data_IF_780290809522
#
_entry.id   IF_780290809522
#
_cell.length_a   1.000
_cell.length_b   1.000
_cell.length_c   1.000
_cell.angle_alpha   90.00
_cell.angle_beta   90.00
_cell.angle_gamma   90.00
#
_symmetry.space_group_name_H-M   'P 1'
#
loop_
_entity.id
_entity.type
_entity.pdbx_description
1 polymer ?
#
# COMPACT_ATOMS: atom_id res chain seq x y z
N UNK A 1 4.92 51.97 -55.69
CA UNK A 1 5.57 52.19 -56.87
C UNK A 1 7.11 51.98 -57.00
N UNK A 2 7.21 50.56 -58.22
CA UNK A 2 8.76 50.12 -58.42
C UNK A 2 9.52 49.57 -57.49
N UNK A 3 9.85 48.30 -57.55
CA UNK A 3 10.57 47.17 -58.16
C UNK A 3 12.18 48.35 -58.52
N UNK A 4 13.69 47.75 -58.22
CA UNK A 4 14.19 46.63 -58.74
C UNK A 4 15.55 46.34 -57.99
N UNK A 5 16.21 45.34 -57.43
CA UNK A 5 17.21 44.54 -58.96
C UNK A 5 18.21 43.84 -57.41
N UNK A 6 18.33 42.51 -58.26
CA UNK A 6 19.49 41.17 -57.49
C UNK A 6 21.32 41.85 -57.68
N UNK A 7 21.76 40.70 -56.94
CA UNK A 7 22.61 40.48 -57.11
C UNK A 7 23.19 39.21 -56.02
N UNK A 8 23.81 38.07 -57.09
CA UNK A 8 24.41 36.82 -56.76
C UNK A 8 24.67 36.16 -55.48
N UNK A 9 25.07 34.94 -55.82
CA UNK A 9 25.80 34.09 -56.14
C UNK A 9 25.68 32.66 -55.49
N UNK A 10 25.62 31.23 -56.43
CA UNK A 10 26.02 29.97 -56.53
C UNK A 10 26.63 29.35 -54.96
N UNK A 11 26.64 28.55 -55.02
CA UNK A 11 27.21 27.25 -53.78
C UNK A 11 28.03 26.21 -54.78
N UNK A 12 28.87 25.83 -54.19
CA UNK A 12 29.38 24.34 -54.75
C UNK A 12 30.52 24.04 -53.20
N UNK A 13 29.63 23.03 -53.23
CA UNK A 13 30.54 21.58 -52.99
C UNK A 13 31.74 21.60 -52.03
N UNK A 14 31.11 20.26 -50.99
CA UNK A 14 32.21 19.55 -50.62
C UNK A 14 31.58 18.26 -49.84
N UNK A 15 31.78 17.29 -50.09
CA UNK A 15 31.26 15.81 -49.41
C UNK A 15 32.24 15.32 -48.31
N UNK A 16 32.12 14.99 -47.67
CA UNK A 16 33.35 13.77 -46.76
C UNK A 16 32.72 12.52 -46.29
N UNK A 17 33.39 11.49 -46.11
CA UNK A 17 32.58 10.18 -46.10
C UNK A 17 32.14 9.26 -44.98
N UNK A 18 31.41 8.67 -45.68
CA UNK A 18 30.93 7.22 -44.36
C UNK A 18 31.91 6.53 -44.38
N UNK A 19 31.77 5.58 -42.97
CA UNK A 19 32.61 4.80 -42.13
C UNK A 19 32.13 3.88 -42.27
N UNK A 20 32.34 2.50 -42.67
CA UNK A 20 31.58 1.00 -42.77
C UNK A 20 31.76 0.33 -41.65
N UNK A 21 30.88 -0.36 -40.97
CA UNK A 21 30.92 -1.18 -39.90
C UNK A 21 30.57 -2.87 -40.80
N UNK A 22 31.08 -3.54 -40.45
CA UNK A 22 30.63 -5.46 -41.36
C UNK A 22 29.33 -5.61 -40.22
N UNK A 23 28.68 -6.54 -40.95
CA UNK A 23 27.43 -7.21 -40.06
C UNK A 23 27.85 -8.49 -39.79
N UNK A 24 26.78 -8.59 -38.88
CA UNK A 24 27.25 -9.94 -38.18
C UNK A 24 25.50 -10.86 -38.14
N UNK A 25 24.99 -11.73 -39.15
CA UNK A 25 24.39 -12.30 -39.35
C UNK A 25 24.31 -13.98 -38.34
N UNK A 26 23.50 -14.09 -37.24
CA UNK A 26 23.97 -15.51 -36.90
C UNK A 26 22.68 -15.59 -35.79
N UNK A 27 21.51 -16.11 -36.29
CA UNK A 27 20.53 -17.15 -35.15
C UNK A 27 21.06 -18.03 -34.57
N UNK A 28 21.32 -18.37 -33.34
CA UNK A 28 21.32 -19.77 -33.07
C UNK A 28 20.68 -19.56 -31.75
N UNK A 29 19.71 -20.93 -32.01
CA UNK A 29 18.75 -21.02 -30.59
C UNK A 29 19.68 -21.90 -29.65
N UNK A 30 19.08 -21.46 -28.34
CA UNK A 30 19.57 -21.98 -27.01
C UNK A 30 18.69 -22.31 -26.36
N UNK A 31 18.27 -23.54 -26.20
CA UNK A 31 16.91 -24.35 -24.74
C UNK A 31 18.13 -25.27 -23.99
N UNK A 32 17.44 -25.23 -22.87
CA UNK A 32 17.54 -25.52 -21.79
C UNK A 32 17.89 -24.33 -20.30
N UNK A 33 17.50 -24.79 -19.03
CA UNK A 33 16.68 -25.41 -18.53
C UNK A 33 15.70 -25.21 -17.63
N UNK A 34 15.09 -25.99 -17.43
CA UNK A 34 13.91 -26.17 -15.92
C UNK A 34 14.75 -26.25 -14.89
N UNK A 35 14.52 -24.82 -14.05
CA UNK A 35 14.69 -24.97 -12.20
C UNK A 35 13.46 -25.33 -11.44
N UNK A 36 13.67 -26.70 -11.21
CA UNK A 36 12.65 -26.95 -10.33
C UNK A 36 11.92 -25.83 -9.17
N UNK A 37 11.06 -25.91 -8.41
CA UNK A 37 10.08 -25.59 -7.23
C UNK A 37 10.99 -25.89 -6.51
N UNK A 38 11.43 -24.88 -5.24
CA UNK A 38 11.69 -24.64 -3.61
C UNK A 38 10.96 -25.71 -2.92
N UNK A 39 12.20 -26.48 -2.12
CA UNK A 39 11.17 -27.33 -0.87
C UNK A 39 10.38 -26.62 0.11
N UNK A 40 8.94 -27.30 0.21
CA UNK A 40 8.48 -26.71 1.91
C UNK A 40 8.47 -27.52 2.88
N UNK A 41 9.30 -26.62 3.51
CA UNK A 41 9.86 -26.93 5.09
C UNK A 41 7.95 -27.62 5.93
N UNK A 42 7.87 -28.85 6.12
CA UNK A 42 6.91 -28.94 7.19
C UNK A 42 7.83 -28.83 8.54
N UNK A 43 6.73 -28.17 9.46
CA UNK A 43 6.95 -28.02 10.86
C UNK A 43 5.82 -29.45 11.10
N UNK A 44 6.64 -30.49 12.21
CA UNK A 44 5.68 -31.24 12.35
C UNK A 44 5.20 -31.01 13.68
N UNK A 45 3.86 -31.20 14.25
CA UNK A 45 2.96 -31.25 15.64
C UNK A 45 3.84 -32.13 16.66
N UNK A 46 3.92 -32.65 17.80
CA UNK A 46 4.18 -33.92 18.75
C UNK A 46 2.62 -33.93 18.93
N UNK A 47 2.27 -35.27 19.12
CA UNK A 47 1.14 -36.25 18.88
C UNK A 47 0.85 -36.24 20.33
N UNK A 48 -0.16 -36.61 21.35
CA UNK A 48 -0.91 -37.17 22.28
C UNK A 48 -0.35 -38.46 22.91
N UNK A 49 -0.18 -38.11 24.32
CA UNK A 49 -0.09 -39.80 25.11
C UNK A 49 -0.85 -39.54 25.96
N UNK A 50 -1.84 -40.20 26.54
CA UNK A 50 -3.19 -40.69 27.44
C UNK A 50 -1.99 -41.63 28.22
N UNK A 51 -2.44 -41.50 29.44
CA UNK A 51 -2.38 -43.04 30.34
C UNK A 51 -3.59 -43.08 30.74
N UNK A 52 -3.97 -44.64 31.17
CA UNK A 52 -5.31 -45.02 31.83
C UNK A 52 -4.47 -45.75 32.99
N UNK A 53 -5.82 -45.34 34.15
CA UNK A 53 -5.16 -45.99 35.77
C UNK A 53 -5.67 -46.88 35.88
N UNK A 54 -4.30 -47.78 36.67
CA UNK A 54 -4.40 -48.48 37.09
C UNK A 54 -4.82 -49.06 38.46
N UNK A 55 -5.57 -49.31 38.84
CA UNK A 55 -6.11 -50.46 40.07
C UNK A 55 -5.12 -50.77 40.89
N UNK A 56 -5.07 -50.34 42.31
CA UNK A 56 -5.29 -51.62 43.17
C UNK A 56 -5.39 -51.33 44.61
N UNK A 57 -6.26 -52.30 45.42
CA UNK A 57 -6.04 -52.00 46.81
C UNK A 57 -6.84 -51.46 47.78
N UNK A 58 -8.05 -51.94 48.55
CA UNK A 58 -8.31 -51.82 49.77
C UNK A 58 -7.62 -51.97 50.90
N UNK A 59 -7.54 -50.74 51.81
CA UNK A 59 -7.94 -50.84 53.13
C UNK A 59 -9.06 -50.26 54.05
N UNK A 60 -9.83 -51.70 54.48
CA UNK A 60 -10.56 -51.38 55.19
C UNK A 60 -10.44 -50.83 56.66
N UNK A 61 -11.46 -49.97 57.44
CA UNK A 61 -10.60 -49.67 58.72
C UNK A 61 -12.60 -48.83 59.14
N UNK A 62 -13.46 -49.73 60.32
CA UNK A 62 -14.06 -49.39 60.89
C UNK A 62 -13.84 -48.20 62.04
N UNK A 63 -14.73 -47.13 61.63
CA UNK A 63 -15.49 -45.99 63.07
C UNK A 63 -16.49 -46.02 62.88
N UNK A 64 -17.16 -45.80 63.61
CA UNK A 64 -19.14 -45.89 64.33
C UNK A 64 -18.63 -44.23 64.30
N UNK A 65 -19.45 -43.40 63.47
CA UNK A 65 -19.35 -42.12 64.03
C UNK A 65 -21.06 -41.70 63.56
N UNK A 66 -22.04 -41.46 64.73
CA UNK A 66 -23.60 -40.86 64.29
C UNK A 66 -23.86 -39.71 63.01
N UNK A 67 -24.31 -40.12 61.84
CA UNK A 67 -25.04 -39.47 61.26
C UNK A 67 -26.15 -38.66 61.34
N UNK A 68 -25.30 -37.16 61.25
CA UNK A 68 -26.46 -36.02 61.39
C UNK A 68 -26.59 -35.41 59.85
N UNK A 69 -27.68 -36.04 59.37
CA UNK A 69 -28.16 -35.59 57.76
C UNK A 69 -28.65 -34.09 57.99
N UNK A 70 -27.69 -33.83 56.94
CA UNK A 70 -27.92 -32.28 56.79
C UNK A 70 -29.17 -31.56 56.51
N UNK A 71 -29.88 -30.65 57.01
CA UNK A 71 -31.25 -30.03 56.69
C UNK A 71 -31.36 -30.18 54.92
N UNK A 72 -32.42 -30.72 54.15
CA UNK A 72 -32.75 -30.73 52.84
C UNK A 72 -32.71 -29.08 52.21
N UNK A 73 -33.59 -28.07 52.89
CA UNK A 73 -33.70 -26.76 52.71
C UNK A 73 -32.55 -25.89 52.51
N UNK A 74 -31.26 -26.34 53.15
CA UNK A 74 -29.90 -25.78 53.11
C UNK A 74 -29.73 -26.02 52.19
N UNK A 75 -29.34 -27.01 51.87
CA UNK A 75 -28.78 -27.72 50.24
C UNK A 75 -29.55 -27.20 48.90
N UNK A 76 -30.65 -27.29 48.94
CA UNK A 76 -31.59 -27.10 47.92
C UNK A 76 -31.12 -25.06 47.93
N UNK A 77 -31.28 -24.73 48.88
CA UNK A 77 -31.13 -22.63 48.63
C UNK A 77 -29.56 -22.65 48.55
N UNK A 78 -28.34 -23.44 48.41
CA UNK A 78 -27.46 -23.65 48.36
C UNK A 78 -27.37 -23.89 46.79
N UNK A 79 -27.73 -24.86 46.07
CA UNK A 79 -27.77 -25.39 44.97
C UNK A 79 -28.49 -24.43 43.73
N UNK A 80 -29.44 -23.48 44.44
CA UNK A 80 -30.25 -22.43 43.61
C UNK A 80 -29.75 -20.98 43.88
N UNK A 81 -28.46 -20.86 44.85
CA UNK A 81 -27.63 -19.99 44.43
C UNK A 81 -26.24 -20.41 43.82
N UNK A 82 -26.13 -21.23 43.08
CA UNK A 82 -25.09 -21.66 42.34
C UNK A 82 -25.50 -21.81 40.79
N UNK A 83 -26.68 -21.51 40.16
CA UNK A 83 -27.38 -21.38 39.26
C UNK A 83 -28.01 -20.43 38.16
N UNK A 84 -27.20 -19.34 38.84
CA UNK A 84 -27.12 -17.67 38.13
C UNK A 84 -25.92 -17.96 36.45
N UNK A 85 -26.54 -17.98 35.53
CA UNK A 85 -26.17 -17.99 34.15
C UNK A 85 -24.88 -17.35 34.06
N UNK A 86 -23.85 -17.66 34.15
CA UNK A 86 -22.59 -16.66 34.35
C UNK A 86 -22.75 -15.81 33.53
N UNK A 87 -22.60 -14.41 33.33
CA UNK A 87 -22.83 -13.36 32.75
C UNK A 87 -22.34 -14.14 31.30
N UNK A 88 -23.16 -13.56 30.10
CA UNK A 88 -23.64 -14.52 28.78
C UNK A 88 -22.41 -13.34 28.36
N UNK A 89 -21.26 -13.96 28.15
CA UNK A 89 -20.25 -12.84 28.01
C UNK A 89 -20.11 -12.32 26.47
N UNK A 90 -21.07 -11.53 26.08
CA UNK A 90 -21.51 -11.08 24.99
C UNK A 90 -20.19 -10.91 23.77
N UNK A 91 -20.26 -11.71 22.74
CA UNK A 91 -18.72 -11.63 21.86
C UNK A 91 -18.40 -9.85 21.31
N UNK A 92 -17.54 -9.18 21.74
CA UNK A 92 -17.00 -7.89 21.40
C UNK A 92 -17.41 -7.68 19.84
N UNK A 93 -18.33 -6.47 19.72
CA UNK A 93 -18.64 -5.99 18.21
C UNK A 93 -17.30 -5.45 17.66
N UNK A 94 -16.88 -6.40 16.77
CA UNK A 94 -16.21 -5.19 15.52
C UNK A 94 -16.55 -5.26 13.85
N UNK A 95 -16.30 -3.75 14.11
CA UNK A 95 -17.07 -3.23 12.87
C UNK A 95 -15.97 -2.90 12.01
N UNK A 96 -16.09 -3.15 10.46
CA UNK A 96 -15.88 -2.71 9.18
C UNK A 96 -16.24 -1.38 8.80
N UNK A 97 -15.85 -0.55 8.75
CA UNK A 97 -16.75 0.78 8.78
C UNK A 97 -16.87 1.21 7.21
N UNK A 98 -16.33 1.17 6.10
CA UNK A 98 -16.15 1.70 5.34
C UNK A 98 -15.75 0.65 3.90
N UNK A 99 -15.89 -0.75 4.43
CA UNK A 99 -16.04 -1.99 3.42
C UNK A 99 -17.26 -3.07 3.65
N UNK A 100 -17.32 -3.93 2.71
CA UNK A 100 -18.30 -4.56 2.80
C UNK A 100 -18.21 -6.10 3.24
N UNK A 101 -16.57 -6.28 2.38
CA UNK A 101 -15.56 -8.07 2.63
C UNK A 101 -15.35 -7.89 3.73
N UNK A 102 -16.20 -8.97 4.60
CA UNK A 102 -15.25 -9.10 6.27
C UNK A 102 -14.75 -10.97 6.23
N UNK A 103 -14.99 -11.27 4.68
CA UNK A 103 -14.22 -12.96 4.70
C UNK A 103 -12.68 -13.45 4.53
N UNK A 104 -12.16 -12.22 5.08
CA UNK A 104 -10.57 -12.40 5.83
C UNK A 104 -10.98 -12.38 7.38
N UNK A 105 -11.30 -11.05 7.41
CA UNK A 105 -11.48 -11.05 9.04
C UNK A 105 -12.40 -11.99 10.07
N UNK A 106 -13.66 -12.28 9.22
CA UNK A 106 -14.59 -13.51 10.03
C UNK A 106 -13.80 -14.93 10.20
N UNK A 107 -12.82 -15.45 9.64
CA UNK A 107 -12.89 -16.31 9.76
C UNK A 107 -11.58 -16.31 11.26
N UNK A 108 -10.84 -14.91 11.38
CA UNK A 108 -9.82 -15.00 11.83
C UNK A 108 -10.16 -14.73 13.12
N UNK A 109 -11.35 -13.60 13.56
CA UNK A 109 -12.10 -13.54 14.71
C UNK A 109 -13.26 -14.35 14.91
N UNK A 110 -13.97 -15.20 14.52
CA UNK A 110 -14.75 -15.66 14.94
C UNK A 110 -14.84 -16.34 16.52
N UNK A 111 -14.44 -16.82 16.29
CA UNK A 111 -13.99 -17.37 18.22
C UNK A 111 -14.16 -16.39 19.38
N UNK A 112 -13.42 -15.09 18.72
CA UNK A 112 -13.17 -14.36 20.20
C UNK A 112 -14.39 -12.77 19.59
N UNK A 113 -14.59 -12.37 18.42
CA UNK A 113 -15.76 -11.15 18.03
C UNK A 113 -16.94 -12.10 17.42
N UNK A 114 -17.58 -10.50 17.10
CA UNK A 114 -18.84 -10.66 16.32
C UNK A 114 -18.51 -9.65 15.35
N UNK A 115 -17.95 -9.74 13.87
CA UNK A 115 -17.42 -8.90 13.01
C UNK A 115 -19.09 -8.64 12.48
N UNK A 116 -19.06 -7.23 12.01
CA UNK A 116 -19.95 -6.57 10.79
C UNK A 116 -19.46 -5.96 10.08
N UNK A 117 -20.02 -5.53 8.95
CA UNK A 117 -19.68 -4.39 8.20
C UNK A 117 -20.57 -3.21 8.06
N UNK A 118 -20.52 -1.95 7.56
CA UNK A 118 -21.42 -0.91 7.46
C UNK A 118 -21.19 -0.09 6.07
N UNK A 119 -20.18 -0.20 5.34
CA UNK A 119 -20.13 0.31 3.68
C UNK A 119 -20.64 1.43 3.70
N UNK A 120 -20.51 2.25 4.94
CA UNK A 120 -20.02 3.57 5.12
C UNK A 120 -19.51 4.61 4.68
N UNK A 121 -19.52 5.30 3.84
CA UNK A 121 -18.40 6.51 3.24
C UNK A 121 -18.32 7.67 4.49
N UNK A 122 -19.63 7.98 5.13
CA UNK A 122 -19.40 8.78 6.33
C UNK A 122 -19.97 8.18 7.68
N UNK A 123 -19.74 9.03 9.00
CA UNK A 123 -20.26 8.16 9.98
C UNK A 123 -21.34 8.70 10.56
N UNK A 124 -21.99 9.25 9.45
CA UNK A 124 -23.84 9.34 9.76
C UNK A 124 -24.16 8.48 9.21
N UNK A 125 -23.74 7.13 8.38
CA UNK A 125 -24.18 6.31 8.11
C UNK A 125 -24.07 5.31 8.60
N UNK A 126 -23.51 5.29 9.62
CA UNK A 126 -23.24 3.96 10.67
C UNK A 126 -24.26 3.60 11.15
N UNK A 127 -24.57 2.77 11.49
CA UNK A 127 -25.70 2.41 12.09
C UNK A 127 -25.58 2.20 13.95
N UNK A 128 -26.79 3.16 14.60
CA UNK A 128 -26.58 3.26 16.06
C UNK A 128 -25.97 2.40 16.59
N UNK A 129 -26.41 1.14 16.45
CA UNK A 129 -26.03 0.02 17.14
C UNK A 129 -24.46 -0.08 17.37
N UNK A 130 -23.39 0.12 16.16
CA UNK A 130 -22.33 0.29 15.73
C UNK A 130 -21.56 1.02 16.63
N UNK A 131 -22.23 2.30 16.45
CA UNK A 131 -22.16 3.75 17.39
C UNK A 131 -21.86 3.25 19.01
N UNK A 132 -23.18 2.59 19.39
CA UNK A 132 -23.09 2.35 20.78
C UNK A 132 -22.59 1.06 21.08
N UNK A 133 -22.53 -0.13 20.69
CA UNK A 133 -21.83 -1.07 21.36
C UNK A 133 -20.01 -1.57 20.34
N UNK A 134 -19.82 -0.86 19.49
CA UNK A 134 -18.60 -1.39 18.25
C UNK A 134 -17.43 -1.59 19.87
N UNK A 135 -16.51 -1.99 20.30
CA UNK A 135 -15.09 -1.86 20.61
C UNK A 135 -14.27 -1.90 20.02
N UNK A 136 -14.15 -2.13 19.01
CA UNK A 136 -13.03 -2.15 17.68
C UNK A 136 -13.41 -1.58 16.33
N UNK A 137 -13.34 -1.23 15.59
CA UNK A 137 -12.89 -0.41 14.18
C UNK A 137 -12.28 -0.91 13.17
N UNK A 138 -12.15 -1.68 12.09
CA UNK A 138 -11.39 -1.66 10.98
C UNK A 138 -11.89 -0.54 9.86
N UNK A 139 -10.92 0.11 9.18
CA UNK A 139 -11.50 0.56 8.33
C UNK A 139 -9.84 0.97 7.12
N UNK A 140 -10.59 1.14 5.96
CA UNK A 140 -9.26 1.38 4.70
C UNK A 140 -9.44 3.40 4.99
N UNK A 141 -9.51 3.60 3.50
CA UNK A 141 -9.61 5.64 3.30
C UNK A 141 -10.02 5.57 3.15
N UNK A 142 -11.83 5.56 3.00
CA UNK A 142 -12.97 6.52 2.04
C UNK A 142 -13.44 6.68 3.36
N UNK A 143 -13.82 6.72 4.57
CA UNK A 143 -13.80 7.43 5.82
C UNK A 143 -13.17 8.02 6.46
N UNK A 144 -13.32 9.22 6.86
CA UNK A 144 -12.25 10.16 7.80
C UNK A 144 -12.89 10.06 9.28
N UNK A 145 -12.49 9.73 10.55
CA UNK A 145 -12.92 10.25 11.52
C UNK A 145 -12.37 11.65 12.48
N UNK A 146 -13.23 12.64 12.37
CA UNK A 146 -12.70 13.56 13.33
C UNK A 146 -12.99 13.26 14.54
N UNK A 147 -12.59 14.59 15.57
CA UNK A 147 -13.21 14.30 16.63
C UNK A 147 -14.56 14.06 17.02
N UNK A 148 -15.17 15.18 16.29
CA UNK A 148 -16.91 15.01 16.59
C UNK A 148 -17.23 13.71 15.61
N UNK A 149 -16.37 13.04 15.08
CA UNK A 149 -17.18 11.69 14.68
C UNK A 149 -16.92 10.46 15.86
N UNK A 150 -15.61 10.87 16.40
CA UNK A 150 -14.90 9.79 17.50
C UNK A 150 -15.90 9.54 18.62
N UNK A 151 -16.69 11.10 18.73
CA UNK A 151 -17.38 11.53 20.31
C UNK A 151 -18.70 10.59 20.39
N UNK A 152 -18.83 9.92 18.54
CA UNK A 152 -20.53 9.16 18.59
C UNK A 152 -20.07 7.92 18.77
N UNK A 153 -19.30 7.03 19.17
CA UNK A 153 -18.60 6.07 19.27
C UNK A 153 -18.53 6.18 21.05
N UNK A 154 -19.80 5.39 21.54
CA UNK A 154 -20.04 4.88 22.99
C UNK A 154 -18.97 3.79 23.79
N UNK A 155 -18.52 2.75 22.91
CA UNK A 155 -17.65 1.49 23.43
C UNK A 155 -16.55 1.77 23.09
N UNK A 156 -16.11 1.89 21.94
CA UNK A 156 -14.98 1.80 21.45
C UNK A 156 -13.76 2.26 21.78
N UNK A 157 -12.48 1.14 21.48
CA UNK A 157 -11.64 1.59 22.42
C UNK A 157 -10.07 1.03 21.64
N UNK A 158 -10.40 0.64 19.72
CA UNK A 158 -9.56 -0.05 19.03
C UNK A 158 -9.74 0.70 17.70
N UNK A 159 -9.28 1.18 16.92
CA UNK A 159 -9.17 1.40 15.74
C UNK A 159 -8.03 0.75 14.98
N UNK A 160 -8.18 -0.33 14.02
CA UNK A 160 -7.54 -0.58 13.24
C UNK A 160 -7.77 -0.30 11.82
N UNK A 161 -6.38 0.48 11.30
CA UNK A 161 -5.80 1.24 9.89
C UNK A 161 -5.94 -0.11 8.91
N UNK A 162 -6.63 -0.42 8.19
CA UNK A 162 -6.28 -1.32 6.87
C UNK A 162 -5.36 -0.25 5.75
N UNK A 163 -4.32 -0.60 6.32
CA UNK A 163 -3.22 0.72 5.36
C UNK A 163 -2.11 0.86 6.39
N UNK A 164 -1.33 1.80 4.97
CA UNK A 164 -0.15 2.45 5.93
C UNK A 164 -0.25 3.79 6.62
N UNK A 165 -0.97 4.80 6.09
CA UNK A 165 -1.25 5.97 6.60
C UNK A 165 -2.63 6.08 6.80
N UNK A 166 -2.46 6.93 7.97
CA UNK A 166 -3.80 7.08 9.03
C UNK A 166 -3.90 8.62 9.13
N UNK A 167 -4.12 9.35 8.13
CA UNK A 167 -4.45 10.45 8.01
C UNK A 167 -5.86 11.39 8.43
N UNK A 168 -6.36 10.11 7.77
CA UNK A 168 -8.20 10.44 7.93
C UNK A 168 -8.57 9.71 9.14
N UNK A 169 -7.61 9.87 10.01
CA UNK A 169 -7.93 9.67 11.84
C UNK A 169 -7.00 10.41 12.40
N UNK A 170 -8.13 11.48 13.38
CA UNK A 170 -7.82 12.31 14.66
C UNK A 170 -6.88 11.39 15.83
N UNK A 171 -5.71 11.45 15.45
CA UNK A 171 -5.02 10.29 16.36
C UNK A 171 -5.03 10.63 18.05
N UNK A 172 -5.09 11.99 17.71
CA UNK A 172 -4.88 13.25 18.85
C UNK A 172 -6.13 13.12 19.67
N UNK A 173 -7.08 13.33 19.30
CA UNK A 173 -8.27 12.82 19.31
C UNK A 173 -8.64 11.67 20.25
N UNK A 174 -8.33 10.34 19.22
CA UNK A 174 -8.45 9.23 19.63
C UNK A 174 -7.82 8.97 20.88
N UNK A 175 -6.81 9.25 21.19
CA UNK A 175 -5.93 9.13 21.75
C UNK A 175 -6.67 9.48 23.44
N UNK A 176 -7.08 10.99 23.25
CA UNK A 176 -7.60 11.76 24.61
C UNK A 176 -9.15 10.92 25.04
N UNK A 177 -9.65 10.52 24.02
CA UNK A 177 -10.74 9.44 24.75
C UNK A 177 -10.58 8.29 24.70
N UNK A 178 -9.47 7.68 25.13
CA UNK A 178 -8.61 6.58 25.42
C UNK A 178 -8.79 5.55 24.16
N UNK A 179 -9.11 5.76 22.88
CA UNK A 179 -8.83 4.72 21.72
C UNK A 179 -7.79 4.51 20.88
N UNK A 180 -7.42 3.48 21.03
CA UNK A 180 -5.77 3.12 20.81
C UNK A 180 -6.19 3.33 18.52
N UNK A 181 -4.83 3.43 18.34
CA UNK A 181 -4.71 3.63 16.66
C UNK A 181 -3.90 2.59 16.47
N UNK A 182 -3.84 1.94 15.24
CA UNK A 182 -2.88 1.07 14.77
C UNK A 182 -3.14 1.18 13.26
N UNK A 183 -2.12 0.69 12.67
CA UNK A 183 -1.56 0.92 11.20
C UNK A 183 -1.26 -0.75 11.03
N UNK A 184 -1.54 -1.26 9.64
CA UNK A 184 -0.87 -2.17 8.99
C UNK A 184 0.74 -1.83 8.35
N UNK A 185 1.87 -1.64 9.30
CA UNK A 185 3.19 -0.84 8.54
C UNK A 185 3.69 -1.12 7.93
N UNK A 186 3.45 -2.94 6.76
CA UNK A 186 4.22 -3.10 5.82
C UNK A 186 3.16 -3.14 4.54
N UNK A 187 2.31 -2.70 4.61
CA UNK A 187 1.00 -2.46 4.27
C UNK A 187 1.49 -2.16 2.07
N UNK A 188 1.74 -3.29 1.66
CA UNK A 188 1.72 -2.79 0.21
C UNK A 188 3.30 -2.28 -0.09
N UNK A 189 4.28 -2.01 0.48
CA UNK A 189 5.51 -1.52 0.34
C UNK A 189 5.90 -2.07 -0.87
N UNK A 190 6.28 -3.01 -1.54
CA UNK A 190 6.95 -3.21 -2.89
C UNK A 190 5.72 -3.16 -3.97
N UNK A 191 4.84 -3.04 -3.99
CA UNK A 191 3.27 -3.31 -4.69
C UNK A 191 3.50 -1.78 -5.01
N UNK A 192 3.07 -1.12 -3.71
CA UNK A 192 3.77 0.64 -4.41
C UNK A 192 4.94 1.04 -5.38
N UNK A 193 6.01 0.59 -4.82
CA UNK A 193 7.24 0.93 -5.34
C UNK A 193 7.36 0.37 -7.03
N UNK A 194 6.62 -0.59 -7.17
CA UNK A 194 6.38 -1.40 -8.31
C UNK A 194 5.47 -0.07 -9.31
N UNK A 195 3.98 0.51 -8.94
CA UNK A 195 3.50 0.53 -9.44
C UNK A 195 3.67 2.35 -9.60
N UNK A 196 4.94 2.87 -8.59
CA UNK A 196 5.18 4.09 -8.69
C UNK A 196 6.55 3.73 -9.73
N UNK A 197 7.35 3.11 -9.81
CA UNK A 197 8.06 2.67 -10.99
C UNK A 197 7.57 2.49 -12.51
N UNK A 198 6.18 1.79 -12.52
CA UNK A 198 5.32 2.12 -13.50
C UNK A 198 5.00 3.37 -14.25
N UNK A 199 4.43 4.44 -13.22
CA UNK A 199 4.06 5.35 -13.56
C UNK A 199 4.99 6.30 -14.09
N UNK A 200 6.28 6.48 -12.92
CA UNK A 200 7.67 7.19 -13.94
C UNK A 200 8.01 6.61 -15.27
N UNK A 201 7.97 5.31 -15.90
CA UNK A 201 8.19 4.85 -16.48
C UNK A 201 7.77 4.87 -17.64
N UNK A 202 5.97 5.30 -17.52
CA UNK A 202 4.89 5.53 -18.37
C UNK A 202 5.31 6.77 -18.57
N UNK A 203 6.10 7.92 -17.93
CA UNK A 203 5.99 9.33 -18.46
C UNK A 203 7.02 9.52 -19.14
N UNK A 204 8.15 8.47 -18.72
CA UNK A 204 9.62 8.48 -19.63
C UNK A 204 9.28 8.48 -21.50
N UNK A 205 8.57 6.97 -21.33
CA UNK A 205 8.35 6.21 -22.28
C UNK A 205 7.35 6.30 -23.12
N UNK A 206 6.22 7.17 -22.71
CA UNK A 206 4.97 7.41 -23.15
C UNK A 206 4.22 5.88 -23.49
N UNK A 207 4.61 5.08 -22.90
CA UNK A 207 3.69 3.84 -23.29
C UNK A 207 2.18 3.60 -23.25
N UNK A 208 1.47 4.72 -22.25
CA UNK A 208 0.28 4.46 -22.10
C UNK A 208 -0.43 5.39 -23.54
N UNK A 209 0.20 6.61 -23.42
CA UNK A 209 -0.14 7.39 -24.88
C UNK A 209 -0.68 6.87 -25.40
N UNK A 210 1.03 5.82 -26.44
CA UNK A 210 0.80 5.26 -27.50
C UNK A 210 0.30 4.10 -27.35
N UNK A 211 -0.25 3.09 -26.58
CA UNK A 211 -1.45 2.59 -26.20
C UNK A 211 -2.61 2.58 -26.99
N UNK A 212 -3.01 4.29 -26.39
CA UNK A 212 -4.04 4.43 -26.34
C UNK A 212 -4.38 5.09 -27.93
N UNK A 213 -3.11 5.25 -28.56
CA UNK A 213 -3.70 5.55 -29.97
C UNK A 213 -3.72 4.45 -30.69
N UNK A 214 -3.10 3.72 -30.37
CA UNK A 214 -3.35 2.23 -31.39
C UNK A 214 -4.92 1.72 -31.05
N UNK A 215 -5.10 1.52 -29.99
CA UNK A 215 -6.71 1.45 -29.55
C UNK A 215 -7.42 2.33 -30.02
N UNK A 216 -7.71 3.51 -30.54
CA UNK A 216 -8.37 4.40 -30.87
C UNK A 216 -8.24 4.10 -32.21
N UNK A 217 -7.48 3.80 -32.84
CA UNK A 217 -7.31 3.99 -34.51
C UNK A 217 -8.01 2.24 -34.87
N UNK A 218 -7.68 1.19 -34.13
CA UNK A 218 -8.56 0.12 -33.85
C UNK A 218 -10.18 -0.13 -34.07
N UNK A 219 -10.46 1.15 -33.33
CA UNK A 219 -12.18 1.41 -33.12
C UNK A 219 -12.53 2.07 -34.05
N UNK A 220 -11.90 2.93 -34.45
CA UNK A 220 -11.88 4.00 -35.91
C UNK A 220 -12.36 2.62 -37.04
N UNK A 221 -13.39 3.22 -37.82
CA UNK A 221 -14.02 2.66 -39.11
C UNK A 221 -12.97 2.59 -40.22
N UNK A 222 -12.86 1.53 -40.95
CA UNK A 222 -11.18 1.51 -41.98
C UNK A 222 -11.46 2.55 -42.44
N UNK A 223 -12.49 3.34 -43.28
CA UNK A 223 -12.59 4.50 -44.03
C UNK A 223 -12.49 5.57 -43.36
N UNK A 224 -12.46 5.41 -42.32
CA UNK A 224 -11.94 6.96 -41.26
C UNK A 224 -10.56 7.00 -41.02
N UNK A 225 -9.86 5.65 -40.89
CA UNK A 225 -8.22 5.62 -40.50
C UNK A 225 -7.40 6.20 -41.15
N UNK A 226 -7.77 6.84 -42.42
CA UNK A 226 -7.01 6.98 -43.18
C UNK A 226 -6.75 8.76 -42.94
N UNK A 227 -7.78 9.08 -42.28
CA UNK A 227 -7.52 10.49 -41.47
C UNK A 227 -6.28 10.55 -40.00
N UNK A 228 -6.27 9.51 -39.45
CA UNK A 228 -5.70 9.21 -38.42
C UNK A 228 -4.05 8.82 -38.74
N UNK A 229 -4.30 9.23 -39.88
CA UNK A 229 -2.30 8.81 -40.11
C UNK A 229 -2.19 7.10 -40.18
N UNK A 230 -1.18 7.32 -41.46
CA UNK A 230 -0.85 5.85 -41.17
C UNK A 230 -0.03 5.62 -40.47
N UNK A 231 0.87 4.44 -39.73
CA UNK A 231 1.77 4.32 -38.87
C UNK A 231 3.04 4.30 -39.07
N UNK A 232 3.47 5.36 -39.78
CA UNK A 232 4.64 5.40 -40.56
C UNK A 232 5.35 5.93 -39.41
N UNK A 233 7.06 5.95 -39.43
CA UNK A 233 8.16 6.01 -38.82
C UNK A 233 7.86 8.06 -38.20
N UNK A 234 7.36 8.35 -39.09
CA UNK A 234 6.90 10.06 -38.92
C UNK A 234 6.01 10.27 -38.04
N UNK A 235 4.79 9.93 -38.32
CA UNK A 235 3.91 9.53 -37.30
C UNK A 235 4.58 8.97 -35.84
N UNK A 236 4.82 8.00 -36.12
CA UNK A 236 5.12 7.20 -34.80
C UNK A 236 6.49 8.08 -33.78
N UNK A 237 7.11 9.04 -34.61
CA UNK A 237 8.11 9.88 -33.89
C UNK A 237 7.36 10.90 -33.21
N UNK A 238 6.59 11.52 -33.98
CA UNK A 238 5.22 12.45 -33.59
C UNK A 238 4.27 11.91 -32.07
N UNK A 239 4.10 11.05 -32.49
CA UNK A 239 3.40 10.45 -31.08
C UNK A 239 4.35 10.23 -29.88
N UNK A 240 5.58 9.59 -30.30
CA UNK A 240 6.37 9.19 -29.41
C UNK A 240 7.42 10.67 -28.73
N UNK A 241 6.94 11.86 -29.25
CA UNK A 241 7.61 13.20 -29.21
C UNK A 241 7.23 12.88 -27.74
N UNK A 242 8.59 14.01 -26.82
CA UNK A 242 8.49 13.97 -25.64
C UNK A 242 9.25 12.92 -24.37
N UNK A 243 9.22 11.03 -25.26
CA UNK A 243 10.19 10.48 -24.62
C UNK A 243 11.81 10.70 -24.46
N UNK A 244 11.92 10.51 -23.15
CA UNK A 244 13.59 11.09 -22.37
C UNK A 244 14.27 9.72 -22.31
N UNK A 245 15.76 9.62 -22.26
CA UNK A 245 16.32 8.85 -22.23
C UNK A 245 16.43 8.81 -20.86
N UNK A 246 16.63 7.46 -19.87
CA UNK A 246 15.90 7.75 -18.36
C UNK A 246 17.46 7.74 -18.03
N UNK A 247 18.08 7.01 -18.51
CA UNK A 247 19.91 6.55 -17.80
C UNK A 247 20.06 8.16 -17.76
N UNK A 248 21.02 8.49 -16.73
CA UNK A 248 21.30 10.29 -16.42
C UNK A 248 20.50 11.14 -16.05
N UNK A 249 19.32 11.05 -15.69
CA UNK A 249 18.39 11.61 -15.39
C UNK A 249 18.05 11.58 -14.28
N UNK A 250 17.82 13.08 -13.17
CA UNK A 250 17.61 13.08 -11.98
C UNK A 250 16.35 12.84 -11.12
N UNK A 251 15.41 11.19 -10.33
CA UNK A 251 14.79 11.20 -9.96
C UNK A 251 14.93 11.72 -8.21
N UNK A 252 14.07 13.05 -8.17
CA UNK A 252 13.53 13.12 -6.81
C UNK A 252 12.76 12.22 -5.90
N UNK A 253 12.61 12.01 -5.02
CA UNK A 253 11.87 11.56 -3.88
C UNK A 253 11.65 12.05 -2.48
N UNK A 254 10.47 12.73 -2.75
CA UNK A 254 10.27 13.01 -1.27
C UNK A 254 9.31 12.21 0.01
N UNK A 255 10.61 12.57 0.89
CA UNK A 255 10.13 11.01 2.09
C UNK A 255 11.16 9.97 1.57
N UNK A 256 11.53 9.42 2.46
CA UNK A 256 12.87 8.28 2.05
C UNK A 256 12.23 7.15 3.38
N UNK A 257 11.05 6.76 3.55
CA UNK A 257 10.59 5.90 4.19
C UNK A 257 10.69 4.51 3.46
N UNK A 258 10.40 3.29 3.92
CA UNK A 258 9.83 2.21 3.04
C UNK A 258 9.41 1.96 1.72
N UNK A 259 8.39 2.64 1.21
CA UNK A 259 8.31 2.87 -0.20
C UNK A 259 8.99 3.53 -0.76
N UNK A 260 9.72 5.10 -0.21
CA UNK A 260 10.56 6.10 -1.32
C UNK A 260 12.34 5.16 -1.18
N UNK A 261 12.32 4.21 -0.36
CA UNK A 261 13.17 3.86 -0.32
C UNK A 261 13.65 2.38 -1.13
N UNK A 262 12.13 1.49 -1.31
CA UNK A 262 12.17 0.63 -2.42
C UNK A 262 12.31 1.07 -3.84
N UNK A 263 11.57 2.21 -3.92
CA UNK A 263 11.31 3.00 -5.33
C UNK A 263 13.40 3.27 -5.62
N UNK A 264 13.69 3.97 -5.04
CA UNK A 264 15.74 4.67 -4.90
C UNK A 264 16.09 3.27 -5.57
N UNK A 265 15.71 2.08 -4.85
CA UNK A 265 16.54 0.66 -5.43
C UNK A 265 16.10 0.34 -6.74
N UNK A 266 15.14 0.74 -6.93
CA UNK A 266 14.78 0.11 -8.32
C UNK A 266 15.25 1.38 -8.85
N UNK A 267 14.85 2.55 -9.28
CA UNK A 267 15.09 3.34 -10.00
C UNK A 267 17.01 3.46 -10.18
N UNK A 268 17.51 3.13 -9.12
CA UNK A 268 18.94 2.56 -9.63
C UNK A 268 19.50 1.84 -10.95
N UNK A 269 18.40 0.81 -11.01
CA UNK A 269 19.08 -0.47 -12.37
C UNK A 269 18.33 0.44 -13.62
N UNK A 270 17.64 1.30 -13.62
CA UNK A 270 17.35 2.24 -14.64
C UNK A 270 18.14 3.37 -15.28
N UNK A 271 19.34 3.96 -14.01
CA UNK A 271 20.61 4.75 -13.97
C UNK A 271 20.08 5.63 -13.38
N UNK A 272 19.11 6.02 -12.76
CA UNK A 272 18.16 7.39 -12.17
C UNK A 272 19.94 7.63 -10.98
N UNK A 273 20.27 9.07 -11.29
CA UNK A 273 20.47 9.74 -9.98
C UNK A 273 19.68 9.99 -8.81
N UNK A 274 20.20 8.94 -7.68
CA UNK A 274 18.03 9.72 -6.79
C UNK A 274 18.97 10.43 -5.92
N UNK A 275 17.99 11.55 -6.11
CA UNK A 275 17.99 12.75 -4.84
C UNK A 275 16.86 12.55 -3.80
N UNK A 276 16.80 13.09 -2.71
CA UNK A 276 15.79 12.71 -1.91
C UNK A 276 15.70 13.60 -0.60
N UNK A 277 14.66 14.53 -0.50
CA UNK A 277 14.31 15.20 0.92
C UNK A 277 13.32 14.40 1.77
N UNK A 278 13.73 14.52 3.26
CA UNK A 278 13.25 13.88 4.18
C UNK A 278 13.54 14.30 5.56
N UNK A 279 13.04 15.19 5.90
CA UNK A 279 13.68 15.98 7.20
C UNK A 279 13.85 15.17 8.46
N UNK A 280 13.22 13.65 8.54
CA UNK A 280 13.17 12.81 9.72
C UNK A 280 13.78 11.81 9.50
N UNK A 281 14.87 11.62 8.54
CA UNK A 281 15.76 10.85 8.06
C UNK A 281 17.08 10.78 8.88
N UNK A 282 17.52 10.24 9.72
CA UNK A 282 18.90 10.51 10.78
C UNK A 282 20.00 11.01 9.18
N UNK A 283 21.28 11.37 9.26
CA UNK A 283 22.08 11.77 8.54
C UNK A 283 22.97 10.61 8.28
N UNK A 284 23.80 10.32 7.44
CA UNK A 284 24.81 9.21 6.84
C UNK A 284 23.83 7.92 5.85
N UNK A 285 22.19 7.83 5.81
CA UNK A 285 21.47 7.13 5.53
C UNK A 285 21.71 7.47 3.93
N UNK A 286 21.99 8.26 3.47
CA UNK A 286 22.32 8.00 1.90
C UNK A 286 22.86 7.73 1.48
N UNK A 287 24.46 7.60 2.87
CA UNK A 287 25.35 6.95 2.19
C UNK A 287 25.14 5.07 2.04
N UNK A 288 24.91 4.44 3.05
CA UNK A 288 24.19 3.32 2.85
C UNK A 288 23.60 2.65 1.42
N UNK A 289 22.95 3.59 1.04
CA UNK A 289 21.88 3.61 -0.40
C UNK A 289 22.96 4.42 -2.01
N UNK A 290 24.14 4.73 -1.63
CA UNK A 290 24.47 5.44 -2.54
C UNK A 290 23.68 6.84 -2.90
N UNK A 291 23.02 7.18 -2.75
CA UNK A 291 21.99 8.57 -3.07
C UNK A 291 22.10 10.00 -2.28
N UNK A 292 22.12 11.06 -2.48
CA UNK A 292 22.31 12.04 -2.52
C UNK A 292 20.75 12.81 -1.47
N UNK A 293 21.33 12.99 -0.50
CA UNK A 293 20.19 14.14 0.45
C UNK A 293 20.22 15.45 -0.21
N UNK A 294 18.95 16.30 -0.19
CA UNK A 294 18.43 17.48 -0.32
C UNK A 294 17.92 17.98 1.11
N UNK A 295 18.51 19.53 1.39
CA UNK A 295 17.90 20.06 2.95
C UNK A 295 16.84 20.85 2.75
N UNK A 296 16.24 21.08 1.55
CA UNK A 296 15.35 22.07 1.24
C UNK A 296 14.46 21.21 0.26
N UNK A 297 12.65 21.52 0.46
CA UNK A 297 12.08 21.07 -0.29
C UNK A 297 12.73 21.66 -1.74
N UNK A 298 13.27 22.95 -1.72
CA UNK A 298 13.21 23.93 -3.28
C UNK A 298 15.12 23.25 -3.98
N UNK A 299 15.86 22.80 -3.17
CA UNK A 299 17.16 22.12 -3.43
C UNK A 299 16.48 20.99 -4.50
N UNK A 300 15.57 19.99 -4.05
CA UNK A 300 15.25 18.97 -4.30
C UNK A 300 14.35 19.50 -6.23
N UNK A 301 13.53 20.25 -5.63
CA UNK A 301 13.42 20.61 -7.33
C UNK A 301 14.11 20.77 -7.77
N UNK A 302 14.83 22.06 -8.21
CA UNK A 302 16.13 22.52 -8.82
C UNK A 302 16.70 21.10 -9.52
N UNK A 303 17.15 20.18 -8.65
CA UNK A 303 18.15 19.17 -8.85
C UNK A 303 17.03 17.82 -9.90
N UNK A 304 15.96 17.88 -9.55
CA UNK A 304 15.09 16.70 -10.23
C UNK A 304 14.34 17.49 -11.81
N UNK A 305 14.91 15.89 -12.50
CA UNK A 305 14.15 15.97 -14.04
C UNK A 305 12.55 14.95 -13.40
N UNK A 306 12.24 14.68 -12.44
CA UNK A 306 11.07 13.73 -12.14
C UNK A 306 11.02 13.72 -10.48
N UNK A 307 9.95 14.50 -9.74
CA UNK A 307 9.79 14.21 -8.44
C UNK A 307 8.71 13.14 -8.14
N UNK A 308 9.13 12.43 -7.23
CA UNK A 308 7.77 11.34 -6.41
C UNK A 308 7.92 11.10 -5.55
N UNK A 309 6.80 11.41 -4.78
CA UNK A 309 6.14 11.59 -3.51
C UNK A 309 5.64 10.12 -2.69
N UNK A 310 6.33 10.62 -1.52
CA UNK A 310 6.35 9.25 -0.77
C UNK A 310 6.30 9.65 0.89
N UNK A 311 6.04 10.85 0.93
CA UNK A 311 5.98 11.31 2.76
C UNK A 311 4.34 10.92 2.84
N UNK A 312 4.41 10.55 4.38
CA UNK A 312 2.92 10.75 5.24
C UNK A 312 2.25 12.60 4.88
N UNK A 313 1.21 12.45 4.63
CA UNK A 313 0.46 13.77 4.70
C UNK A 313 0.38 13.75 6.52
N UNK A 314 0.54 15.24 6.70
CA UNK A 314 0.46 15.46 8.22
C UNK A 314 0.38 17.13 8.00
N UNK A 315 0.64 18.41 9.31
CA UNK A 315 0.40 19.46 9.43
C UNK A 315 1.87 20.53 8.44
N UNK A 316 2.91 20.02 8.40
CA UNK A 316 4.49 19.76 7.50
C UNK A 316 4.33 19.74 6.57
N UNK A 317 3.92 18.62 5.92
CA UNK A 317 3.72 18.50 4.92
C UNK A 317 2.33 18.79 3.64
N UNK A 318 1.76 19.11 4.24
CA UNK A 318 0.47 19.68 3.73
C UNK A 318 1.18 20.99 2.47
N UNK A 319 0.50 20.83 0.95
CA UNK A 319 1.21 21.47 0.03
C UNK A 319 2.49 21.91 0.24
N UNK A 320 3.42 20.71 0.48
CA UNK A 320 5.08 20.54 0.33
C UNK A 320 5.25 20.89 -0.98
N UNK A 321 4.43 20.89 -1.90
CA UNK A 321 4.37 21.15 -3.15
C UNK A 321 3.45 22.11 -3.75
N UNK A 322 3.39 23.28 -3.54
CA UNK A 322 3.00 24.35 -4.05
C UNK A 322 2.97 25.29 -5.30
N UNK A 323 2.28 26.05 -5.52
CA UNK A 323 2.98 27.62 -6.69
C UNK A 323 4.10 28.05 -6.30
N UNK A 324 4.51 28.54 -5.22
CA UNK A 324 5.65 28.69 -4.84
C UNK A 324 6.98 27.45 -4.82
N UNK A 325 6.85 26.71 -4.86
CA UNK A 325 7.98 25.61 -4.70
C UNK A 325 8.01 25.41 -6.10
N UNK A 326 6.79 25.04 -7.06
CA UNK A 326 6.74 24.79 -8.32
C UNK A 326 7.06 26.23 -9.24
N UNK A 327 7.11 27.29 -9.14
CA UNK A 327 7.95 28.35 -9.74
C UNK A 327 8.73 28.98 -9.33
N UNK A 328 9.94 28.19 -8.82
CA UNK A 328 11.22 28.15 -8.56
C UNK A 328 11.85 27.48 -9.90
N UNK A 329 10.97 26.73 -10.57
CA UNK A 329 11.68 25.78 -12.07
C UNK A 329 11.23 26.35 -13.12
#
# INVERSE_FOLDING_TARGET
MSTTSNTQSSASSSAAPASSTPGLNGAQSIKSESSQPAKKVRYDSPTANSPSPRNNHHHNNNNNGSFNLPNPSLLIQQQQQQQQPAPSQTRPLVALLDGRDCSVEMPILKDIATVAFCDAQSTNEIHEKVLNEAQAALLYNTINLSRDDLLKFKALKLIVKIGYNYDNIDVKAAAELNIAVCNVAAYCVEEVADSTMSMILNLYRRTHWLANNVQQKLKTPSHQQQQIGALTPEHTRELANGCVRVRGQNLGIVGLGKVGTAVAVRARAFGFNIYFYDPNVAEGFERSLGIHRCHSINDLVHQSDCISLHASLNETSYHLLNEHSLKSI
#
